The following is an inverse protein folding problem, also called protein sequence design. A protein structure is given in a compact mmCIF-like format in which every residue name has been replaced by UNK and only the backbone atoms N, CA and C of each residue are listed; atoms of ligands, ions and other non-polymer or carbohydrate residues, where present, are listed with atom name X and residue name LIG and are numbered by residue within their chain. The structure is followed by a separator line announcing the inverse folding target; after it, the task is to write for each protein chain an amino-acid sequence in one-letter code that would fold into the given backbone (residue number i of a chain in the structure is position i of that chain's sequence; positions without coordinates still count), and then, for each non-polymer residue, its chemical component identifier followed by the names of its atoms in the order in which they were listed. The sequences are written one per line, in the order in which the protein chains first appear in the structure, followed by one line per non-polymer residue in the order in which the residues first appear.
data_IF_282824837826
#
_entry.id   IF_282824837826
#
_cell.length_a   1.000
_cell.length_b   1.000
_cell.length_c   1.000
_cell.angle_alpha   90.00
_cell.angle_beta   90.00
_cell.angle_gamma   90.00
#
_symmetry.space_group_name_H-M   'P 1'
#
loop_
_entity.id
_entity.type
_entity.pdbx_description
1 polymer ?
#
# COMPACT_ATOMS: atom_id res chain seq x y z
N UNK A 1 30.43 -15.77 -9.49
CA UNK A 1 28.98 -16.33 -9.54
C UNK A 1 29.13 -17.20 -8.16
N UNK A 2 28.24 -16.78 -7.19
CA UNK A 2 28.47 -17.59 -6.05
C UNK A 2 27.38 -18.89 -5.87
N UNK A 3 27.12 -19.39 -7.29
CA UNK A 3 25.92 -20.43 -7.10
C UNK A 3 26.27 -21.28 -6.73
N UNK A 4 28.05 -21.91 -7.21
CA UNK A 4 28.38 -23.23 -6.45
C UNK A 4 28.08 -23.37 -5.23
N UNK A 5 28.10 -22.20 -4.08
CA UNK A 5 28.11 -22.41 -2.42
C UNK A 5 26.86 -22.22 -2.09
N UNK A 6 26.21 -22.92 -2.96
CA UNK A 6 24.60 -22.60 -2.15
C UNK A 6 24.50 -24.32 -1.41
N UNK A 7 23.99 -23.75 0.02
CA UNK A 7 23.62 -24.55 0.90
C UNK A 7 22.45 -25.11 0.59
N UNK A 8 22.05 -26.81 0.32
CA UNK A 8 21.32 -27.76 0.19
C UNK A 8 20.04 -27.75 1.15
N UNK A 9 20.74 -27.63 2.04
CA UNK A 9 19.27 -27.51 3.52
C UNK A 9 19.13 -26.21 3.28
N UNK A 10 19.50 -24.98 3.33
CA UNK A 10 19.00 -23.81 3.15
C UNK A 10 17.69 -23.37 1.79
N UNK A 11 18.28 -24.36 0.59
CA UNK A 11 16.78 -24.67 -0.22
C UNK A 11 16.00 -25.46 0.12
N UNK A 12 16.34 -26.01 1.11
CA UNK A 12 15.16 -27.24 1.64
C UNK A 12 14.15 -26.29 2.24
N UNK A 13 14.63 -25.78 3.21
CA UNK A 13 13.65 -24.83 4.05
C UNK A 13 13.58 -23.64 3.39
N UNK A 14 13.71 -23.15 2.65
CA UNK A 14 13.06 -21.71 1.99
C UNK A 14 12.02 -22.68 1.20
N UNK A 15 12.21 -23.64 0.36
CA UNK A 15 10.83 -24.38 -0.49
C UNK A 15 9.77 -24.94 0.43
N UNK A 16 10.38 -25.35 1.40
CA UNK A 16 9.02 -25.96 2.61
C UNK A 16 8.68 -24.98 2.97
N UNK A 17 8.94 -23.57 3.02
CA UNK A 17 8.44 -22.73 4.12
C UNK A 17 7.71 -21.60 2.89
N UNK A 18 7.74 -21.54 1.78
CA UNK A 18 7.08 -21.49 0.75
C UNK A 18 5.86 -22.22 0.53
N UNK A 19 5.99 -23.85 0.35
CA UNK A 19 5.08 -24.56 0.15
C UNK A 19 3.81 -24.58 1.69
N UNK A 20 4.66 -24.65 2.62
CA UNK A 20 3.77 -24.68 4.02
C UNK A 20 2.68 -23.47 4.08
N UNK A 21 3.37 -22.20 3.15
CA UNK A 21 2.74 -20.91 3.46
C UNK A 21 1.43 -21.29 2.65
N UNK A 22 1.90 -21.54 1.53
CA UNK A 22 0.70 -21.28 0.13
C UNK A 22 -0.05 -22.27 0.87
N UNK A 23 0.06 -23.49 1.24
CA UNK A 23 -0.84 -24.83 1.93
C UNK A 23 -1.38 -24.09 2.91
N UNK A 24 -1.24 -23.44 4.12
CA UNK A 24 -1.74 -22.89 5.03
C UNK A 24 -2.76 -21.63 4.85
N UNK A 25 -2.34 -20.41 3.65
CA UNK A 25 -3.08 -19.99 3.05
C UNK A 25 -4.34 -20.17 2.27
N UNK A 26 -4.39 -21.26 1.68
CA UNK A 26 -5.20 -21.99 1.14
C UNK A 26 -6.04 -22.81 1.88
N UNK A 27 -5.78 -23.29 3.01
CA UNK A 27 -6.87 -23.85 3.95
C UNK A 27 -7.80 -22.77 4.78
N UNK A 28 -6.57 -21.46 5.16
CA UNK A 28 -6.81 -20.53 5.83
C UNK A 28 -8.14 -20.03 5.33
N UNK A 29 -7.89 -19.90 3.60
CA UNK A 29 -9.16 -19.59 2.44
C UNK A 29 -10.35 -20.45 2.87
N UNK A 30 -10.30 -21.77 2.93
CA UNK A 30 -11.31 -22.08 2.91
C UNK A 30 -12.21 -22.33 4.29
N UNK A 31 -11.30 -22.38 5.50
CA UNK A 31 -11.27 -22.16 6.88
C UNK A 31 -12.58 -20.70 7.23
N UNK A 32 -12.16 -19.64 6.39
CA UNK A 32 -12.29 -18.13 6.49
C UNK A 32 -14.02 -18.65 5.77
N UNK A 33 -14.11 -19.04 5.01
CA UNK A 33 -15.43 -19.27 3.91
C UNK A 33 -16.61 -19.96 5.22
N UNK A 34 -15.73 -20.74 6.18
CA UNK A 34 -16.71 -21.75 6.70
C UNK A 34 -16.95 -20.98 8.19
N UNK A 35 -16.18 -20.83 8.96
CA UNK A 35 -16.51 -20.50 10.08
C UNK A 35 -15.62 -18.54 10.44
N UNK A 36 -15.89 -18.13 9.76
CA UNK A 36 -15.26 -16.69 9.42
C UNK A 36 -13.54 -16.34 10.71
N UNK A 37 -12.83 -17.68 11.03
CA UNK A 37 -11.88 -17.28 11.35
C UNK A 37 -10.48 -17.12 10.79
N UNK A 38 -9.51 -16.11 10.47
CA UNK A 38 -8.58 -16.08 9.96
C UNK A 38 -7.56 -16.82 10.37
N UNK A 39 -6.60 -17.59 10.01
CA UNK A 39 -5.77 -18.33 10.29
C UNK A 39 -4.38 -17.70 10.36
N UNK A 40 -3.55 -17.44 11.25
CA UNK A 40 -2.22 -16.29 11.57
C UNK A 40 -1.04 -17.41 10.75
N UNK A 41 -1.25 -17.64 9.04
CA UNK A 41 -0.41 -18.26 8.63
C UNK A 41 1.63 -18.28 8.13
N UNK A 42 1.20 -17.12 8.29
CA UNK A 42 3.00 -16.25 8.87
C UNK A 42 3.87 -16.85 10.40
N UNK A 43 2.30 -16.80 10.87
CA UNK A 43 2.91 -17.16 12.90
C UNK A 43 3.56 -18.84 12.76
N UNK A 44 2.50 -19.37 11.96
CA UNK A 44 2.47 -21.25 12.29
C UNK A 44 3.98 -21.48 10.93
N UNK A 45 4.17 -20.73 10.55
CA UNK A 45 5.10 -20.85 9.47
C UNK A 45 6.43 -20.51 10.24
N UNK A 46 6.33 -19.36 11.04
CA UNK A 46 7.50 -19.08 12.22
C UNK A 46 8.06 -20.13 13.36
N UNK A 47 6.92 -20.29 13.85
CA UNK A 47 7.25 -21.19 15.21
C UNK A 47 7.48 -22.76 14.53
N UNK A 48 6.70 -22.96 13.55
CA UNK A 48 7.56 -24.76 12.81
C UNK A 48 8.83 -24.95 12.53
N UNK A 49 9.35 -23.64 11.71
CA UNK A 49 10.35 -23.93 10.83
C UNK A 49 11.73 -23.00 11.90
N UNK A 50 11.43 -21.90 12.80
CA UNK A 50 12.22 -21.29 14.14
C UNK A 50 12.13 -22.62 15.16
N UNK A 51 11.03 -23.77 15.54
CA UNK A 51 11.13 -24.66 16.63
C UNK A 51 11.68 -25.91 15.87
N UNK A 52 11.95 -26.16 14.31
CA UNK A 52 12.69 -27.37 14.03
C UNK A 52 14.41 -26.66 14.03
N UNK A 53 14.56 -25.12 13.44
CA UNK A 53 15.90 -24.94 13.47
C UNK A 53 16.34 -24.74 14.89
N UNK A 54 15.57 -24.55 16.23
CA UNK A 54 16.19 -24.94 17.51
C UNK A 54 16.75 -25.97 17.11
N UNK A 55 15.90 -27.00 17.68
CA UNK A 55 15.44 -28.37 18.00
C UNK A 55 16.88 -29.79 17.19
N UNK A 56 16.76 -29.00 16.23
CA UNK A 56 17.83 -29.57 14.99
C UNK A 56 18.75 -29.02 15.05
N UNK A 57 19.43 -27.95 15.80
CA UNK A 57 20.55 -26.99 15.74
C UNK A 57 20.90 -26.96 14.27
N UNK A 58 20.45 -26.11 13.11
CA UNK A 58 20.35 -26.29 12.08
C UNK A 58 21.60 -24.98 11.30
N UNK A 59 21.52 -24.20 12.58
CA UNK A 59 22.71 -23.57 12.28
C UNK A 59 24.09 -24.33 12.81
N UNK A 60 24.59 -24.43 13.35
CA UNK A 60 25.46 -25.79 14.28
C UNK A 60 25.90 -26.58 13.57
N UNK A 61 24.62 -26.95 12.64
CA UNK A 61 24.90 -28.55 11.96
C UNK A 61 25.48 -28.51 10.32
N UNK A 62 24.18 -27.64 9.60
CA UNK A 62 24.43 -27.39 7.74
C UNK A 62 25.03 -25.72 8.16
N UNK A 63 25.54 -25.05 8.95
CA UNK A 63 25.91 -24.19 8.50
C UNK A 63 24.56 -22.98 7.82
N UNK A 64 23.11 -23.05 8.31
CA UNK A 64 22.27 -22.05 8.05
C UNK A 64 22.53 -20.74 8.33
N UNK A 65 22.03 -20.00 7.83
CA UNK A 65 22.15 -18.53 8.29
C UNK A 65 20.89 -18.27 8.81
N UNK A 66 21.16 -17.73 10.29
CA UNK A 66 19.82 -17.19 11.56
C UNK A 66 20.00 -15.99 11.23
N UNK A 67 18.99 -15.46 12.15
CA UNK A 67 18.70 -13.77 12.25
C UNK A 67 19.56 -13.70 13.21
N UNK A 68 19.86 -14.91 14.04
CA UNK A 68 20.70 -14.17 15.30
C UNK A 68 20.38 -13.47 16.38
N UNK A 69 21.36 -12.78 17.47
CA UNK A 69 21.22 -12.15 18.27
C UNK A 69 19.62 -11.09 18.41
N UNK A 70 18.98 -11.23 18.84
CA UNK A 70 18.07 -10.09 18.91
C UNK A 70 17.85 -9.48 20.19
N UNK A 71 18.10 -7.79 20.79
CA UNK A 71 18.16 -7.76 21.87
C UNK A 71 16.82 -7.92 22.63
N UNK A 72 17.08 -8.89 23.55
CA UNK A 72 15.39 -8.74 24.47
C UNK A 72 15.09 -7.93 25.11
N UNK A 73 14.15 -7.19 25.62
CA UNK A 73 13.73 -6.00 26.17
C UNK A 73 12.98 -5.02 25.60
N UNK A 74 12.50 -3.87 26.12
CA UNK A 74 11.66 -2.71 25.33
C UNK A 74 13.10 -1.75 25.14
N UNK A 75 13.42 -1.13 23.85
CA UNK A 75 14.28 -0.31 23.49
C UNK A 75 13.97 0.70 24.18
N UNK A 76 15.27 1.23 24.94
CA UNK A 76 15.63 2.31 25.53
C UNK A 76 15.19 4.01 24.59
N UNK A 77 14.55 4.61 25.20
CA UNK A 77 14.45 5.56 24.43
C UNK A 77 15.87 6.44 24.07
N UNK A 78 15.53 7.05 22.60
CA UNK A 78 16.62 7.35 21.92
C UNK A 78 16.50 8.97 21.36
N UNK A 79 16.99 9.46 21.91
CA UNK A 79 17.25 10.97 21.08
C UNK A 79 17.24 10.81 19.62
N UNK A 80 17.02 11.83 18.37
CA UNK A 80 16.94 11.64 17.32
C UNK A 80 18.07 12.67 16.65
N UNK A 81 19.37 12.23 16.03
CA UNK A 81 20.21 13.01 16.01
C UNK A 81 19.76 14.03 15.38
N UNK A 82 20.27 15.58 15.64
CA UNK A 82 19.81 17.17 15.08
C UNK A 82 20.62 17.01 13.95
N UNK A 83 22.07 16.59 13.67
CA UNK A 83 22.65 16.73 12.54
C UNK A 83 22.47 16.63 11.22
N UNK A 84 21.99 15.59 11.27
CA UNK A 84 21.21 14.92 10.18
C UNK A 84 19.74 14.98 9.18
N UNK A 85 19.10 15.92 10.09
CA UNK A 85 18.02 16.82 9.94
C UNK A 85 18.05 17.27 8.39
N UNK A 86 19.21 18.24 8.69
CA UNK A 86 19.41 19.15 7.11
C UNK A 86 19.35 17.73 5.91
N UNK A 87 20.27 16.98 6.16
CA UNK A 87 20.27 16.20 4.97
C UNK A 87 19.08 15.20 4.71
N UNK A 88 18.57 14.91 5.61
CA UNK A 88 16.88 14.10 5.13
C UNK A 88 15.87 14.74 5.49
N UNK A 89 15.89 15.91 5.27
CA UNK A 89 14.80 16.60 5.43
C UNK A 89 13.47 16.79 4.14
N UNK A 90 14.46 16.32 2.72
CA UNK A 90 13.88 16.13 1.56
C UNK A 90 13.02 14.56 1.32
N UNK A 91 14.16 13.38 2.02
CA UNK A 91 13.71 12.33 1.72
C UNK A 91 12.60 11.57 2.86
N UNK A 92 12.72 12.63 3.65
CA UNK A 92 11.65 11.99 4.65
C UNK A 92 10.10 13.03 4.64
N UNK A 93 9.87 14.10 3.59
CA UNK A 93 8.88 14.79 3.18
C UNK A 93 8.58 13.83 2.02
N UNK A 94 8.82 13.13 1.65
CA UNK A 94 8.55 12.30 0.42
C UNK A 94 8.14 10.98 1.04
N UNK A 95 8.80 10.40 1.79
CA UNK A 95 8.25 9.20 2.98
C UNK A 95 7.29 9.80 2.94
N UNK A 96 7.55 10.77 3.82
CA UNK A 96 5.44 11.21 4.74
C UNK A 96 4.52 11.41 3.60
N UNK A 97 4.95 11.78 2.67
CA UNK A 97 3.73 12.05 1.81
C UNK A 97 3.29 10.88 1.39
N UNK A 98 4.12 9.71 1.28
CA UNK A 98 3.73 8.55 0.30
C UNK A 98 2.83 7.74 1.36
N UNK A 99 3.70 7.39 2.40
CA UNK A 99 3.20 6.78 3.76
C UNK A 99 1.97 7.37 3.77
N UNK A 100 1.54 8.63 4.13
CA UNK A 100 -0.32 9.33 4.57
C UNK A 100 -0.90 9.01 3.46
N UNK A 101 -0.31 9.15 2.07
CA UNK A 101 -1.53 9.08 1.33
C UNK A 101 -1.96 7.38 0.89
N UNK A 102 -0.68 6.27 1.28
CA UNK A 102 -1.09 4.70 1.41
C UNK A 102 -2.40 5.01 2.43
N UNK A 103 -2.12 5.12 3.43
CA UNK A 103 -2.73 4.93 4.82
C UNK A 103 -4.12 5.99 4.23
N UNK A 104 -4.62 7.05 3.80
CA UNK A 104 -5.59 7.36 3.74
C UNK A 104 -6.33 6.88 2.55
N UNK A 105 -5.64 6.40 1.35
CA UNK A 105 -6.57 5.43 0.28
C UNK A 105 -7.05 4.52 1.18
N UNK A 106 -6.24 3.39 2.13
CA UNK A 106 -6.61 2.58 2.83
C UNK A 106 -8.09 2.88 3.22
N UNK A 107 -7.91 3.98 4.20
CA UNK A 107 -8.84 4.35 5.45
C UNK A 107 -10.06 4.69 4.35
N UNK A 108 -10.41 5.25 3.60
CA UNK A 108 -11.24 5.96 2.42
C UNK A 108 -11.75 4.55 1.56
N UNK A 109 -11.07 3.68 1.46
CA UNK A 109 -11.69 2.25 0.73
C UNK A 109 -12.64 1.57 2.23
N UNK A 110 -12.34 1.43 3.44
CA UNK A 110 -12.73 1.10 4.10
C UNK A 110 -13.59 1.64 4.82
N UNK A 111 -13.79 3.20 4.79
CA UNK A 111 -14.95 4.41 5.23
C UNK A 111 -15.99 4.02 3.84
N UNK A 112 -15.66 3.76 2.81
CA UNK A 112 -16.42 3.91 1.63
C UNK A 112 -17.51 2.37 1.75
N UNK A 113 -17.10 1.12 2.38
CA UNK A 113 -17.53 0.51 2.62
C UNK A 113 -18.56 0.42 3.93
N UNK A 114 -17.95 1.19 5.18
CA UNK A 114 -18.85 1.10 6.10
C UNK A 114 -19.39 2.28 6.36
N UNK A 115 -19.37 3.48 5.35
CA UNK A 115 -20.75 4.61 5.27
C UNK A 115 -20.09 5.50 6.49
N UNK A 116 -18.74 5.39 7.20
CA UNK A 116 -18.21 5.78 7.80
C UNK A 116 -17.93 7.85 7.89
N UNK A 117 -17.84 8.54 8.63
CA UNK A 117 -16.90 9.86 7.92
C UNK A 117 -16.00 9.82 7.93
N UNK A 118 -15.12 10.77 7.16
CA UNK A 118 -13.64 10.47 7.27
C UNK A 118 -13.12 11.55 7.37
N UNK A 119 -12.47 12.26 8.67
CA UNK A 119 -11.76 13.86 8.83
C UNK A 119 -10.45 14.20 8.30
N UNK A 120 -10.17 14.45 7.50
CA UNK A 120 -8.19 13.86 6.84
C UNK A 120 -7.47 15.00 7.08
N UNK A 121 -7.87 15.62 8.54
CA UNK A 121 -7.29 17.00 8.88
C UNK A 121 -6.89 15.98 10.40
N UNK A 122 -8.01 15.31 11.01
CA UNK A 122 -7.42 14.32 12.41
C UNK A 122 -6.81 13.03 11.94
N UNK A 123 -6.71 12.42 11.05
CA UNK A 123 -5.98 11.47 10.35
C UNK A 123 -4.67 11.84 10.21
N UNK A 124 -4.47 12.94 9.37
CA UNK A 124 -3.28 13.33 9.36
C UNK A 124 -1.94 13.42 10.67
N UNK A 125 -2.99 14.69 11.64
CA UNK A 125 -2.62 14.90 12.81
C UNK A 125 -2.33 13.75 13.55
N UNK A 126 -2.94 12.64 13.80
CA UNK A 126 -2.99 11.32 14.46
C UNK A 126 -1.79 10.08 13.81
N UNK A 127 -1.52 10.48 12.11
CA UNK A 127 -0.56 9.83 11.81
C UNK A 127 0.71 10.34 12.06
N UNK A 128 0.94 11.83 12.53
CA UNK A 128 2.28 12.99 12.41
C UNK A 128 2.21 12.48 13.89
N UNK A 129 1.69 12.43 14.35
CA UNK A 129 2.00 12.10 16.39
C UNK A 129 2.12 10.64 16.66
N UNK A 130 2.02 9.50 15.67
CA UNK A 130 2.15 8.49 15.91
C UNK A 130 3.56 8.11 15.66
N UNK A 131 4.26 8.66 14.33
CA UNK A 131 5.43 8.25 14.02
C UNK A 131 6.51 9.03 14.80
N UNK A 132 5.88 10.64 15.19
CA UNK A 132 6.93 11.60 15.85
C UNK A 132 6.91 10.41 17.57
N UNK A 133 6.05 10.23 17.83
CA UNK A 133 6.58 9.09 19.48
C UNK A 133 7.54 7.89 18.93
N UNK A 134 6.84 7.21 18.07
CA UNK A 134 7.78 5.83 17.47
C UNK A 134 9.11 6.39 17.21
N UNK A 135 9.37 7.97 16.65
CA UNK A 135 10.93 7.77 16.13
C UNK A 135 11.59 7.42 17.64
N UNK A 136 10.96 7.95 18.89
CA UNK A 136 11.71 7.91 19.96
C UNK A 136 12.59 6.34 20.49
N UNK A 137 11.87 5.55 19.57
CA UNK A 137 12.05 3.79 20.18
C UNK A 137 12.78 3.50 18.79
N UNK A 138 13.30 3.86 18.12
CA UNK A 138 14.10 3.39 17.14
C UNK A 138 13.15 2.62 16.41
N UNK A 139 12.36 3.32 15.84
CA UNK A 139 10.89 2.63 14.87
C UNK A 139 11.18 3.06 13.80
N UNK A 140 11.22 2.64 12.21
CA UNK A 140 11.02 3.11 10.92
C UNK A 140 9.79 3.46 10.91
N UNK A 141 8.99 3.97 9.92
CA UNK A 141 7.67 5.12 9.70
C UNK A 141 6.89 3.85 9.73
N UNK A 142 5.63 3.83 10.38
CA UNK A 142 4.39 3.25 10.75
C UNK A 142 3.61 3.59 9.33
N UNK A 143 3.03 3.06 8.89
CA UNK A 143 1.88 2.91 7.65
C UNK A 143 1.17 2.00 7.79
N UNK A 144 -0.56 2.46 7.90
CA UNK A 144 -1.97 2.07 7.61
C UNK A 144 -1.36 0.25 6.78
N UNK A 145 -1.71 -0.99 7.24
CA UNK A 145 -1.83 -2.27 6.63
C UNK A 145 -3.24 -2.35 6.29
N UNK A 146 -3.31 -2.78 4.73
CA UNK A 146 -4.53 -2.95 4.43
C UNK A 146 -4.83 -4.39 4.89
N UNK A 147 -4.35 -5.55 4.89
CA UNK A 147 -4.02 -6.79 5.30
C UNK A 147 -4.92 -6.80 7.10
N UNK A 148 -4.25 -6.25 7.79
CA UNK A 148 -4.65 -6.20 9.28
C UNK A 148 -5.97 -5.00 9.67
N UNK A 149 -6.32 -4.18 8.91
CA UNK A 149 -7.45 -3.37 8.97
C UNK A 149 -8.81 -4.13 8.61
N UNK A 150 -8.37 -4.20 7.27
CA UNK A 150 -9.28 -5.37 6.54
C UNK A 150 -9.87 -6.39 7.30
N UNK A 151 -9.45 -7.51 8.59
CA UNK A 151 -9.87 -8.37 9.26
C UNK A 151 -10.36 -7.57 10.53
N UNK A 152 -9.85 -6.77 11.01
CA UNK A 152 -10.23 -5.98 11.58
C UNK A 152 -11.92 -5.07 11.58
N UNK A 153 -11.58 -4.93 10.29
CA UNK A 153 -13.19 -4.25 9.90
C UNK A 153 -14.26 -5.61 9.64
N UNK A 154 -13.68 -6.30 9.59
CA UNK A 154 -14.69 -8.00 9.36
C UNK A 154 -15.23 -8.53 10.66
N UNK A 155 -14.10 -7.99 11.82
CA UNK A 155 -14.10 -8.95 13.04
C UNK A 155 -15.07 -8.18 13.69
N UNK A 156 -14.50 -7.02 14.17
CA UNK A 156 -15.07 -5.91 15.02
C UNK A 156 -14.73 -4.53 15.01
N UNK A 157 -15.14 -3.52 14.89
CA UNK A 157 -15.15 -1.96 14.77
C UNK A 157 -14.58 -0.96 15.88
N UNK A 158 -13.55 -2.25 16.89
CA UNK A 158 -12.94 -1.18 17.91
C UNK A 158 -11.79 -1.08 18.08
N UNK A 159 -11.29 -0.07 18.31
CA UNK A 159 -9.71 0.52 18.72
C UNK A 159 -9.01 -0.38 19.49
N UNK A 160 -10.25 -0.89 20.83
CA UNK A 160 -9.21 -1.79 21.75
C UNK A 160 -8.58 -3.13 20.86
N UNK A 161 -9.20 -3.34 20.23
CA UNK A 161 -8.57 -4.78 18.69
C UNK A 161 -6.85 -4.34 18.78
N UNK A 162 -7.07 -3.18 18.65
CA UNK A 162 -5.32 -2.58 17.93
C UNK A 162 -4.56 -2.18 19.34
N UNK A 163 -5.53 -2.19 20.66
CA UNK A 163 -4.31 -2.02 22.29
C UNK A 163 -4.54 -4.08 22.22
N UNK A 164 -4.95 -4.69 22.24
CA UNK A 164 -4.97 -6.28 22.68
C UNK A 164 -4.22 -6.81 21.39
N UNK A 165 -4.00 -6.49 20.60
CA UNK A 165 -2.72 -6.73 19.20
C UNK A 165 -1.80 -6.34 19.64
N UNK A 166 -1.17 -5.33 20.14
CA UNK A 166 -0.37 -4.52 20.68
C UNK A 166 0.69 -5.07 21.29
N UNK A 167 -0.33 -5.13 22.72
CA UNK A 167 -0.20 -6.22 23.93
C UNK A 167 0.59 -7.52 23.52
N UNK A 168 -0.06 -8.31 22.66
CA UNK A 168 0.58 -9.60 22.46
C UNK A 168 0.74 -9.38 21.73
N UNK A 169 1.73 -8.66 20.68
CA UNK A 169 2.82 -8.59 19.81
C UNK A 169 4.08 -8.51 21.01
N UNK A 170 3.87 -7.53 22.14
CA UNK A 170 4.64 -7.07 22.77
C UNK A 170 5.29 -8.08 23.89
N UNK A 171 4.54 -9.24 24.34
CA UNK A 171 4.38 -10.54 24.67
C UNK A 171 5.35 -11.52 23.92
N UNK A 172 4.37 -11.57 22.76
CA UNK A 172 5.53 -12.52 21.60
C UNK A 172 6.91 -12.40 21.43
N UNK A 173 6.82 -10.87 21.39
CA UNK A 173 8.86 -10.52 21.36
C UNK A 173 9.21 -10.40 22.55
N UNK A 174 8.64 -10.49 23.28
CA UNK A 174 9.86 -10.46 25.14
C UNK A 174 9.86 -12.03 25.17
N UNK A 175 9.07 -13.20 25.29
CA UNK A 175 8.71 -14.58 24.99
C UNK A 175 9.48 -15.30 23.85
N UNK A 176 9.31 -15.05 22.57
CA UNK A 176 9.80 -15.85 21.72
C UNK A 176 10.76 -14.82 21.04
N UNK A 177 11.85 -14.56 21.63
CA UNK A 177 13.04 -14.22 21.69
C UNK A 177 14.13 -15.20 21.36
N UNK A 178 14.21 -16.13 21.70
CA UNK A 178 15.20 -17.51 21.62
C UNK A 178 14.74 -18.34 20.45
N UNK A 179 13.07 -17.99 19.84
CA UNK A 179 12.55 -18.81 18.89
C UNK A 179 13.17 -18.12 17.67
N UNK A 180 12.93 -16.56 17.50
CA UNK A 180 13.47 -16.09 16.58
C UNK A 180 15.34 -15.43 16.07
N UNK A 181 15.93 -16.10 17.23
CA UNK A 181 16.98 -15.95 17.00
C UNK A 181 17.73 -16.78 15.93
N UNK A 182 16.64 -18.23 16.40
CA UNK A 182 17.48 -19.40 15.70
C UNK A 182 16.34 -19.59 14.70
N UNK A 183 15.47 -18.67 14.22
CA UNK A 183 14.99 -18.62 13.03
C UNK A 183 15.82 -18.38 11.72
N UNK A 184 15.83 -19.63 10.28
CA UNK A 184 16.62 -19.69 9.27
C UNK A 184 16.13 -17.43 8.60
N UNK A 185 17.16 -17.49 7.89
CA UNK A 185 16.74 -16.23 7.37
C UNK A 185 16.01 -16.80 6.03
N UNK A 186 16.57 -17.95 5.38
CA UNK A 186 15.53 -18.66 4.19
C UNK A 186 14.15 -18.44 4.09
N UNK A 187 13.56 -18.63 5.65
CA UNK A 187 12.24 -19.14 5.92
C UNK A 187 11.65 -17.09 5.78
N UNK A 188 12.62 -16.22 6.40
CA UNK A 188 12.08 -14.70 6.61
C UNK A 188 11.87 -14.55 5.41
N UNK A 189 12.73 -14.56 4.34
CA UNK A 189 13.14 -14.75 2.68
C UNK A 189 11.36 -14.79 1.81
N UNK A 190 11.76 -16.54 2.51
CA UNK A 190 10.30 -17.11 1.95
C UNK A 190 8.50 -16.25 2.23
N UNK A 191 8.66 -16.22 3.43
CA UNK A 191 7.42 -15.12 3.72
C UNK A 191 7.46 -13.50 3.10
N UNK A 192 8.65 -13.07 2.55
CA UNK A 192 8.06 -12.23 2.38
C UNK A 192 8.15 -12.57 0.73
N UNK A 193 9.05 -13.56 -0.20
CA UNK A 193 8.26 -14.09 -1.49
C UNK A 193 6.68 -14.09 -1.19
N UNK A 194 6.38 -14.94 -0.78
CA UNK A 194 4.58 -15.31 -0.71
C UNK A 194 3.81 -14.25 -0.24
N UNK A 195 4.29 -12.63 0.61
CA UNK A 195 3.62 -11.41 0.06
C UNK A 195 3.48 -10.65 -1.03
N UNK A 196 4.45 -11.19 -1.77
CA UNK A 196 4.88 -10.21 -2.94
C UNK A 196 4.42 -10.78 -3.82
N UNK A 197 3.59 -12.20 -4.05
CA UNK A 197 2.67 -12.90 -5.11
C UNK A 197 1.78 -11.91 -5.33
N UNK A 198 0.82 -11.60 -3.99
CA UNK A 198 -0.50 -10.23 -4.48
C UNK A 198 -0.03 -9.06 -5.06
N UNK A 199 1.26 -8.59 -4.37
CA UNK A 199 1.30 -7.31 -5.52
C UNK A 199 1.98 -7.79 -6.61
N UNK A 200 2.11 -8.80 -7.16
CA UNK A 200 2.74 -8.71 -8.68
C UNK A 200 1.62 -9.71 -9.10
N UNK A 201 0.47 -9.91 -8.51
CA UNK A 201 -1.10 -9.99 -9.03
C UNK A 201 -1.73 -8.89 -10.28
N UNK A 202 -1.46 -7.50 -9.40
CA UNK A 202 -1.48 -6.52 -9.62
C UNK A 202 -1.17 -5.95 -11.50
N UNK A 203 0.10 -6.79 -11.67
CA UNK A 203 0.47 -6.45 -12.96
C UNK A 203 -0.05 -7.28 -13.88
N UNK A 204 -1.27 -8.05 -13.66
CA UNK A 204 -2.05 -8.94 -14.48
C UNK A 204 -3.16 -7.88 -14.62
N UNK A 205 -3.65 -6.80 -13.98
CA UNK A 205 -5.10 -5.92 -13.67
C UNK A 205 -4.54 -4.57 -14.87
N UNK A 206 -3.15 -4.68 -15.43
CA UNK A 206 -3.05 -3.64 -16.13
C UNK A 206 -3.68 -3.75 -17.73
N UNK A 207 -4.29 -5.03 -18.22
CA UNK A 207 -5.09 -4.87 -19.49
C UNK A 207 -6.24 -4.41 -19.01
N UNK A 208 -7.25 -4.07 -17.76
CA UNK A 208 -8.45 -3.37 -17.55
C UNK A 208 -7.95 -2.21 -17.65
N UNK A 209 -6.76 -1.47 -16.96
CA UNK A 209 -6.63 -0.34 -16.93
C UNK A 209 -6.06 0.25 -18.71
N UNK A 210 -5.60 -0.61 -19.37
CA UNK A 210 -5.41 -0.03 -20.93
C UNK A 210 -6.88 0.15 -21.92
N UNK A 211 -7.99 -0.56 -21.26
CA UNK A 211 -9.28 -0.63 -21.78
C UNK A 211 -9.99 0.75 -21.32
N UNK A 212 -9.62 0.91 -20.10
CA UNK A 212 -10.25 2.33 -19.39
C UNK A 212 -9.55 3.33 -19.61
N UNK A 213 -8.24 3.58 -19.68
CA UNK A 213 -7.35 4.58 -20.16
C UNK A 213 -5.93 4.24 -20.17
N UNK A 214 -5.73 4.60 -21.81
CA UNK A 214 -4.51 4.80 -22.43
C UNK A 214 -3.03 5.70 -21.28
N UNK A 215 -3.65 6.34 -20.87
CA UNK A 215 -2.54 7.15 -20.58
C UNK A 215 -2.17 6.91 -19.12
N UNK A 216 -3.66 6.18 -18.01
CA UNK A 216 -3.38 5.45 -17.14
C UNK A 216 -2.24 4.71 -16.79
N UNK A 217 -2.57 3.98 -18.04
CA UNK A 217 -1.59 3.07 -18.44
C UNK A 217 -0.50 3.15 -18.70
N UNK A 218 0.82 4.24 -19.45
CA UNK A 218 1.53 5.08 -19.65
C UNK A 218 2.11 5.09 -18.42
N UNK A 219 1.17 5.98 -17.53
CA UNK A 219 1.66 6.58 -16.40
C UNK A 219 2.30 5.40 -15.64
N UNK A 220 1.28 4.07 -15.24
CA UNK A 220 1.51 2.88 -14.28
C UNK A 220 3.33 2.50 -15.04
N UNK A 221 3.14 2.39 -16.58
CA UNK A 221 4.66 1.79 -17.22
C UNK A 221 6.04 2.85 -16.93
N UNK A 222 5.29 3.72 -16.89
CA UNK A 222 6.56 4.87 -16.52
C UNK A 222 6.95 4.92 -15.13
N UNK A 223 6.39 4.85 -14.28
CA UNK A 223 6.32 4.86 -12.99
C UNK A 223 6.94 3.92 -12.79
N UNK A 224 6.46 2.45 -12.80
CA UNK A 224 6.83 1.34 -12.39
C UNK A 224 8.51 0.97 -12.62
N UNK A 225 8.85 1.81 -14.22
CA UNK A 225 10.26 1.64 -14.91
C UNK A 225 11.06 2.58 -14.09
N UNK A 226 10.89 3.62 -13.97
CA UNK A 226 11.16 4.41 -13.37
C UNK A 226 11.68 3.92 -11.56
N UNK A 227 11.12 3.45 -11.37
CA UNK A 227 11.03 2.85 -9.93
C UNK A 227 12.13 2.02 -9.83
N UNK A 228 12.25 0.73 -10.89
CA UNK A 228 13.05 -0.13 -11.11
C UNK A 228 14.40 0.34 -11.29
N UNK A 229 14.49 1.30 -12.20
CA UNK A 229 16.05 2.07 -13.00
C UNK A 229 16.47 2.84 -11.70
N UNK A 230 16.05 3.65 -10.91
CA UNK A 230 16.25 5.17 -10.58
C UNK A 230 15.92 4.82 -8.87
N UNK A 231 15.26 3.53 -8.55
CA UNK A 231 14.82 3.96 -7.20
C UNK A 231 13.34 4.03 -6.77
N UNK A 232 12.96 4.12 -5.26
CA UNK A 232 11.62 4.44 -4.91
C UNK A 232 11.57 6.10 -5.06
N UNK A 233 12.58 6.44 -4.95
CA UNK A 233 12.48 7.77 -4.38
C UNK A 233 12.12 8.65 -5.45
N UNK A 234 13.24 8.42 -6.64
CA UNK A 234 12.80 8.85 -8.14
C UNK A 234 12.15 8.57 -8.53
N UNK A 235 11.20 7.09 -8.77
CA UNK A 235 10.41 6.83 -9.16
C UNK A 235 8.82 7.16 -8.89
N UNK A 236 8.60 7.88 -7.64
CA UNK A 236 7.54 8.53 -6.58
C UNK A 236 8.00 9.93 -7.25
N UNK A 237 8.47 10.49 -7.19
CA UNK A 237 8.75 11.85 -7.70
C UNK A 237 8.16 11.66 -9.19
N UNK A 238 8.50 10.93 -10.23
CA UNK A 238 8.50 11.45 -11.61
C UNK A 238 7.09 10.84 -11.74
N UNK A 239 6.43 9.88 -11.00
CA UNK A 239 5.18 9.43 -11.10
C UNK A 239 3.99 10.43 -10.36
N UNK A 240 4.68 10.74 -9.36
CA UNK A 240 3.86 11.85 -8.76
C UNK A 240 3.44 13.65 -10.07
N UNK A 241 4.58 13.87 -10.17
CA UNK A 241 4.83 15.09 -10.84
C UNK A 241 3.82 14.70 -12.10
N UNK A 242 3.90 13.69 -12.67
CA UNK A 242 3.36 13.52 -13.52
C UNK A 242 1.60 13.60 -13.63
N UNK A 243 1.35 12.64 -12.67
CA UNK A 243 -0.37 12.86 -12.33
C UNK A 243 -0.70 14.12 -11.51
N UNK A 244 0.31 15.08 -11.18
CA UNK A 244 -0.17 16.77 -11.06
C UNK A 244 0.13 17.42 -12.31
N UNK A 245 0.66 16.99 -13.30
CA UNK A 245 0.84 17.83 -14.81
C UNK A 245 -0.41 17.31 -15.31
N UNK A 246 -0.69 16.28 -15.48
CA UNK A 246 -2.20 16.01 -15.96
C UNK A 246 -3.62 16.30 -15.02
N UNK A 247 -3.22 16.71 -13.90
CA UNK A 247 -4.75 17.26 -13.63
C UNK A 247 -4.53 18.46 -13.71
N UNK A 248 -3.47 19.48 -13.93
CA UNK A 248 -3.42 20.97 -14.13
C UNK A 248 -3.64 20.66 -16.04
N UNK A 249 -3.19 19.99 -16.73
CA UNK A 249 -3.97 19.75 -17.63
C UNK A 249 -5.16 19.93 -18.34
N UNK A 250 -5.91 18.87 -17.33
CA UNK A 250 -7.28 18.75 -17.04
C UNK A 250 -7.88 19.70 -17.04
N UNK A 251 -8.02 20.74 -16.33
CA UNK A 251 -8.02 21.82 -15.61
C UNK A 251 -7.93 23.32 -16.89
N UNK A 252 -6.87 23.01 -17.34
CA UNK A 252 -6.43 23.97 -19.03
C UNK A 252 -7.34 24.17 -19.71
N UNK A 253 -8.09 22.52 -20.23
CA UNK A 253 -9.07 21.91 -21.07
C UNK A 253 -10.38 21.91 -20.89
N UNK A 254 -11.42 23.14 -20.50
CA UNK A 254 -12.60 22.70 -20.22
C UNK A 254 -13.54 22.01 -21.23
N UNK A 255 -14.56 21.40 -20.93
CA UNK A 255 -15.41 21.22 -22.24
C UNK A 255 -16.37 21.97 -22.29
N UNK A 256 -16.68 22.61 -23.27
CA UNK A 256 -17.79 23.27 -23.76
C UNK A 256 -18.89 22.18 -24.29
N UNK A 257 -19.83 22.77 -24.18
CA UNK A 257 -21.46 22.11 -24.66
C UNK A 257 -22.04 23.05 -25.02
N UNK A 258 -22.83 23.14 -25.96
CA UNK A 258 -23.95 24.34 -26.66
C UNK A 258 -24.62 23.71 -26.18
N UNK A 259 -25.75 24.35 -25.64
CA UNK A 259 -26.92 23.58 -25.13
C UNK A 259 -28.08 24.17 -26.37
N UNK A 260 -28.72 23.04 -27.33
CA UNK A 260 -30.14 23.84 -28.27
C UNK A 260 -31.11 24.03 -27.45
N UNK A 261 -31.84 24.24 -27.84
CA UNK A 261 -33.15 24.92 -27.26
C UNK A 261 -33.83 23.73 -27.47
N UNK A 262 -34.38 22.89 -26.53
CA UNK A 262 -34.89 21.91 -26.15
C UNK A 262 -36.38 22.20 -26.11
N UNK A 263 -37.20 21.79 -26.97
CA UNK A 263 -39.22 21.66 -26.72
C UNK A 263 -38.93 21.11 -25.57
N UNK A 264 -39.81 21.35 -25.05
CA UNK A 264 -40.08 21.40 -23.48
C UNK A 264 -40.63 19.95 -22.90
N UNK A 265 -40.47 19.50 -23.54
CA UNK A 265 -40.99 17.78 -23.42
C UNK A 265 -40.06 16.56 -22.89
N UNK A 266 -38.94 16.84 -23.34
CA UNK A 266 -37.91 15.74 -23.68
C UNK A 266 -36.27 16.32 -23.41
N UNK A 267 -35.99 16.58 -22.23
CA UNK A 267 -34.54 16.68 -21.84
C UNK A 267 -33.56 15.45 -21.80
N UNK A 268 -33.45 14.50 -22.37
CA UNK A 268 -32.09 13.27 -22.70
C UNK A 268 -31.70 13.50 -23.93
N UNK A 269 -31.16 14.20 -24.29
CA UNK A 269 -29.72 13.30 -25.33
C UNK A 269 -28.98 14.55 -25.65
N UNK A 270 -27.64 14.45 -24.93
CA UNK A 270 -26.59 15.28 -25.61
C UNK A 270 -26.15 15.03 -27.03
N UNK A 271 -26.72 16.09 -27.89
CA UNK A 271 -26.16 15.76 -29.14
C UNK A 271 -24.66 16.78 -29.30
N UNK A 272 -23.41 15.67 -29.31
CA UNK A 272 -22.62 16.03 -29.72
C UNK A 272 -22.66 15.59 -31.15
N UNK A 273 -22.89 17.13 -32.31
CA UNK A 273 -22.49 16.79 -33.64
C UNK A 273 -23.45 18.12 -33.87
N UNK A 274 -22.52 18.71 -35.04
CA UNK A 274 -22.69 19.93 -36.08
C UNK A 274 -23.74 19.34 -37.05
N UNK A 275 -25.35 19.20 -36.44
CA UNK A 275 -25.79 18.84 -37.92
C UNK A 275 -27.48 20.22 -37.71
N UNK A 276 -27.31 21.01 -38.39
CA UNK A 276 -28.14 22.03 -38.68
C UNK A 276 -29.15 22.16 -37.55
N UNK A 277 -28.76 23.68 -37.16
CA UNK A 277 -29.99 24.40 -36.11
C UNK A 277 -30.21 25.28 -37.06
N UNK A 278 -31.63 25.67 -37.56
CA UNK A 278 -32.53 26.48 -37.73
C UNK A 278 -32.50 27.71 -37.40
N UNK A 279 -31.82 28.79 -38.19
CA UNK A 279 -31.25 29.93 -37.60
C UNK A 279 -32.47 30.98 -36.66
N UNK A 280 -33.26 30.61 -36.20
CA UNK A 280 -34.83 31.08 -35.45
C UNK A 280 -34.60 32.12 -34.13
N UNK A 281 -33.42 31.68 -33.59
CA UNK A 281 -33.20 32.10 -32.27
C UNK A 281 -31.89 33.08 -32.23
N UNK A 282 -32.09 34.17 -31.88
CA UNK A 282 -30.83 35.49 -31.84
C UNK A 282 -29.86 34.87 -30.60
N UNK A 283 -30.27 33.60 -30.02
CA UNK A 283 -29.70 33.38 -28.35
C UNK A 283 -29.02 32.20 -28.14
N UNK A 284 -27.74 32.16 -27.97
CA UNK A 284 -27.00 31.32 -27.85
C UNK A 284 -26.68 30.84 -26.31
N UNK A 285 -26.75 29.61 -25.83
CA UNK A 285 -26.94 28.98 -24.84
C UNK A 285 -25.64 27.92 -24.51
N UNK A 286 -24.72 28.34 -23.64
CA UNK A 286 -23.19 27.48 -23.80
C UNK A 286 -23.75 26.47 -22.00
N UNK A 287 -23.02 25.37 -22.43
CA UNK A 287 -22.91 24.89 -20.71
C UNK A 287 -21.17 24.98 -20.55
N UNK A 288 -20.59 25.75 -19.95
CA UNK A 288 -19.38 25.55 -19.27
C UNK A 288 -18.85 24.43 -18.22
N UNK A 289 -18.43 23.00 -18.94
CA UNK A 289 -18.03 22.12 -17.70
C UNK A 289 -16.42 22.09 -17.52
N UNK A 290 -17.01 22.82 -16.61
CA UNK A 290 -15.56 22.79 -15.59
C UNK A 290 -15.26 24.41 -14.51
N UNK A 291 -14.50 24.11 -13.43
CA UNK A 291 -14.51 24.99 -12.71
C UNK A 291 -13.70 26.30 -13.17
N UNK A 292 -14.57 27.17 -13.21
CA UNK A 292 -13.69 28.66 -13.84
C UNK A 292 -12.73 28.99 -12.40
N UNK A 293 -11.47 29.03 -12.89
CA UNK A 293 -10.18 29.38 -12.07
C UNK A 293 -9.09 30.31 -13.20
N UNK A 294 -8.06 31.01 -12.58
CA UNK A 294 -7.62 31.86 -13.22
C UNK A 294 -6.70 30.88 -13.93
N UNK A 295 -6.74 29.70 -13.84
CA UNK A 295 -5.32 28.92 -15.51
C UNK A 295 -6.15 29.05 -16.58
N UNK A 296 -7.52 29.21 -16.42
CA UNK A 296 -8.76 28.91 -17.49
C UNK A 296 -9.39 30.24 -18.16
N UNK A 297 -8.82 31.25 -17.62
CA UNK A 297 -9.02 32.69 -17.60
C UNK A 297 -9.23 33.13 -19.28
N UNK A 298 -8.29 32.10 -19.94
CA UNK A 298 -8.12 32.72 -21.49
C UNK A 298 -9.21 32.10 -22.29
N UNK A 299 -10.02 31.07 -21.73
CA UNK A 299 -10.65 29.77 -22.54
C UNK A 299 -12.20 30.48 -21.97
N UNK A 300 -12.46 31.32 -21.46
CA UNK A 300 -13.89 31.90 -20.87
C UNK A 300 -13.57 33.17 -21.22
#
# INVERSE_FOLDING_TARGET
SNIENINVAEISISVGSIVLSIILKYIGGYIETRKSITLPSELIVIVVFGGISYGAKLNEKFNIRVVGMVPSGLPSVTLPDHRIFSSLVFDSMVIALVAYACTISLVRGLAEKSSDKISYNKELFSYGFCNTISSFFSCFVCAGSLSRSAIAAKIGRTQLSAIVSSIIILIVLLVAAPLITSLPLATLSAIIIVALINVFKRVFELKIIYTISRFETILWVVTSLATIIFGITYGLLIGSSISILKILFGLLKPKFEILDEVDQSNIQNNVFGFQNVEEETNIVVFKFKGSIIYLNKLFF
#
